data_IF_102513438326
#
_entry.id   IF_102513438326
#
_cell.length_a   1.000
_cell.length_b   1.000
_cell.length_c   1.000
_cell.angle_alpha   90.00
_cell.angle_beta   90.00
_cell.angle_gamma   90.00
#
_symmetry.space_group_name_H-M   'P 1'
#
loop_
_entity.id
_entity.type
_entity.pdbx_description
1 polymer ?
#
# COMPACT_ATOMS: atom_id res chain seq x y z
N UNK A 1 -8.01 10.27 2.39
CA UNK A 1 -8.58 8.95 2.82
C UNK A 1 -8.62 8.52 4.40
N UNK A 2 -9.45 7.63 4.71
CA UNK A 2 -9.27 7.64 6.34
C UNK A 2 -8.42 6.88 6.88
N UNK A 3 -7.15 6.28 6.66
CA UNK A 3 -6.70 5.27 6.91
C UNK A 3 -5.89 5.71 7.81
N UNK A 4 -5.53 5.23 8.74
CA UNK A 4 -4.82 5.41 10.22
C UNK A 4 -2.80 5.42 9.65
N UNK A 5 -2.85 4.06 8.58
CA UNK A 5 -1.49 4.31 8.65
C UNK A 5 -1.30 3.20 9.36
N UNK A 6 -1.83 2.74 10.38
CA UNK A 6 -0.88 1.80 11.56
C UNK A 6 -0.56 0.46 10.92
N UNK A 7 -1.50 -0.33 9.81
CA UNK A 7 -1.05 -1.63 9.07
C UNK A 7 -0.04 -1.37 8.28
N UNK A 8 0.52 -0.52 7.94
CA UNK A 8 1.54 -0.22 6.84
C UNK A 8 2.89 0.01 8.08
N UNK A 9 2.50 0.96 8.91
CA UNK A 9 3.81 1.15 10.15
C UNK A 9 4.29 -0.61 10.52
N UNK A 10 3.18 -1.32 10.72
CA UNK A 10 3.59 -2.69 11.53
C UNK A 10 4.42 -3.40 10.50
N UNK A 11 4.16 -2.92 9.09
CA UNK A 11 4.56 -3.98 8.02
C UNK A 11 6.11 -3.37 8.39
N UNK A 12 6.43 -1.99 8.46
CA UNK A 12 7.57 -1.27 7.96
C UNK A 12 8.11 -2.18 9.39
N UNK A 13 7.78 -1.41 10.70
CA UNK A 13 8.60 -2.37 12.05
C UNK A 13 8.92 -3.74 12.09
N UNK A 14 8.18 -4.59 11.50
CA UNK A 14 8.15 -5.97 11.24
C UNK A 14 9.04 -6.75 10.56
N UNK A 15 9.64 -5.76 9.45
CA UNK A 15 10.18 -6.33 8.11
C UNK A 15 11.72 -5.81 8.37
N UNK A 16 11.94 -4.42 9.62
CA UNK A 16 12.79 -4.09 10.28
C UNK A 16 13.62 -5.07 10.96
N UNK A 17 12.76 -5.51 11.94
CA UNK A 17 12.51 -6.58 13.03
C UNK A 17 13.66 -7.91 12.63
N UNK A 18 12.91 -7.98 11.00
CA UNK A 18 13.50 -8.93 10.43
C UNK A 18 14.71 -9.03 9.84
N UNK A 19 15.23 -7.91 9.64
CA UNK A 19 16.73 -7.47 9.22
C UNK A 19 16.53 -7.09 8.37
N UNK A 20 15.59 -6.55 7.41
CA UNK A 20 15.70 -5.72 6.29
C UNK A 20 15.94 -4.15 6.53
N UNK A 21 16.59 -3.76 5.26
CA UNK A 21 16.63 -2.09 4.94
C UNK A 21 14.97 -1.33 4.74
N UNK A 22 14.83 -0.69 5.49
CA UNK A 22 13.02 -0.39 5.42
C UNK A 22 13.32 1.30 4.77
N UNK A 23 12.51 1.77 3.61
CA UNK A 23 12.31 2.68 3.83
C UNK A 23 10.73 3.50 3.32
N UNK A 24 10.28 4.06 3.91
CA UNK A 24 8.74 4.03 4.20
C UNK A 24 8.64 5.68 3.56
N UNK A 25 7.08 5.23 2.28
CA UNK A 25 6.83 6.62 1.97
C UNK A 25 5.65 6.74 2.55
N UNK A 26 5.29 8.01 3.05
CA UNK A 26 4.11 7.97 4.27
C UNK A 26 3.32 9.31 3.97
N UNK A 27 2.01 9.50 3.83
CA UNK A 27 0.69 10.04 3.86
C UNK A 27 -0.14 10.02 4.08
N UNK A 28 -0.46 11.49 4.88
CA UNK A 28 -1.70 11.45 6.25
C UNK A 28 -1.11 10.53 7.24
N UNK A 29 -0.22 10.22 7.70
CA UNK A 29 0.36 9.35 9.15
C UNK A 29 0.40 10.27 10.15
N UNK A 30 0.38 9.57 11.54
CA UNK A 30 0.69 10.25 12.25
C UNK A 30 2.29 10.07 13.02
N UNK A 31 2.67 11.40 12.73
CA UNK A 31 3.96 11.45 13.31
C UNK A 31 4.96 10.50 13.79
N UNK A 32 4.07 10.35 14.95
CA UNK A 32 4.88 9.87 16.49
C UNK A 32 5.07 8.41 15.98
N UNK A 33 4.24 7.79 14.67
CA UNK A 33 4.22 6.14 14.25
C UNK A 33 5.43 6.07 13.53
N UNK A 34 6.18 6.80 13.13
CA UNK A 34 7.35 7.13 12.40
C UNK A 34 8.25 7.36 13.26
N UNK A 35 8.17 7.68 14.26
CA UNK A 35 9.84 7.46 15.14
C UNK A 35 10.71 6.40 15.11
N UNK A 36 12.11 6.46 15.04
CA UNK A 36 12.96 4.98 14.51
C UNK A 36 12.73 4.87 13.43
N UNK A 37 12.09 5.36 11.89
CA UNK A 37 11.89 4.90 10.70
C UNK A 37 12.01 5.53 9.75
N UNK A 38 13.15 5.35 8.88
CA UNK A 38 13.40 6.13 7.89
C UNK A 38 12.20 6.68 6.69
N UNK A 39 12.24 7.21 6.83
CA UNK A 39 10.95 7.78 5.65
C UNK A 39 11.11 9.12 5.26
N UNK A 40 9.93 9.24 4.16
CA UNK A 40 9.71 10.85 3.27
C UNK A 40 8.44 10.76 3.56
N UNK A 41 7.89 11.77 3.44
CA UNK A 41 6.21 12.39 3.55
C UNK A 41 5.70 12.93 2.52
N UNK A 42 5.21 12.85 1.79
CA UNK A 42 4.16 13.09 1.12
C UNK A 42 2.73 13.41 1.00
N UNK A 43 2.02 14.16 0.54
CA UNK A 43 0.64 14.65 0.40
C UNK A 43 -0.12 14.34 -0.49
N UNK A 44 0.32 14.38 -1.63
CA UNK A 44 -0.79 13.83 -2.94
C UNK A 44 -0.23 12.77 -3.53
N UNK A 45 -1.15 12.03 -4.34
CA UNK A 45 -0.98 10.67 -5.23
C UNK A 45 -0.39 11.00 -5.98
N UNK A 46 0.10 12.17 -6.69
CA UNK A 46 1.13 12.43 -7.85
C UNK A 46 2.27 12.75 -6.87
N UNK A 47 2.73 13.13 -5.94
CA UNK A 47 3.75 13.24 -4.79
C UNK A 47 4.40 11.71 -4.40
N UNK A 48 3.21 10.88 -4.01
CA UNK A 48 3.42 9.64 -4.19
C UNK A 48 3.98 8.69 -4.92
N UNK A 49 3.12 8.96 -6.38
CA UNK A 49 3.94 8.34 -7.78
C UNK A 49 5.54 8.69 -7.81
N UNK A 50 6.02 9.97 -7.87
CA UNK A 50 7.13 11.08 -7.93
C UNK A 50 8.10 9.95 -7.16
N UNK A 51 7.74 9.93 -5.75
CA UNK A 51 8.65 9.41 -4.26
C UNK A 51 8.90 7.46 -5.38
N UNK A 52 8.07 7.19 -5.18
CA UNK A 52 7.80 6.06 -5.97
C UNK A 52 8.83 5.33 -7.28
N UNK A 53 8.23 6.16 -8.20
CA UNK A 53 8.73 6.30 -9.50
C UNK A 53 10.64 6.52 -9.32
N UNK A 54 11.32 7.50 -8.26
CA UNK A 54 12.64 7.89 -7.82
C UNK A 54 13.51 6.10 -7.33
N UNK A 55 12.55 5.48 -7.17
CA UNK A 55 13.26 4.06 -5.76
C UNK A 55 12.72 2.71 -6.79
N UNK A 56 12.38 2.86 -7.91
CA UNK A 56 12.12 1.38 -8.74
C UNK A 56 12.88 0.46 -8.76
N UNK A 57 14.68 0.65 -9.00
CA UNK A 57 15.36 -0.26 -9.00
C UNK A 57 16.33 -0.15 -7.71
N UNK A 58 15.68 0.51 -5.95
CA UNK A 58 16.21 -0.08 -4.92
C UNK A 58 14.93 -0.93 -3.66
N UNK A 59 15.01 -1.95 -4.37
CA UNK A 59 13.92 -2.64 -3.63
C UNK A 59 13.88 -4.14 -4.16
N UNK A 60 13.76 -4.55 -3.34
CA UNK A 60 13.28 -6.54 -3.47
C UNK A 60 11.81 -6.49 -3.16
N UNK A 61 11.46 -5.66 -2.09
CA UNK A 61 9.95 -5.98 -2.13
C UNK A 61 8.97 -4.59 -1.75
N UNK A 62 7.96 -4.59 -2.25
CA UNK A 62 6.93 -3.24 -2.28
C UNK A 62 5.78 -3.78 -1.32
N UNK A 63 5.64 -2.84 -0.44
CA UNK A 63 4.55 -3.18 0.61
C UNK A 63 3.25 -2.00 0.10
N UNK A 64 2.68 -2.01 -0.58
CA UNK A 64 1.50 -0.75 -1.26
C UNK A 64 0.41 -0.56 -0.04
N UNK A 65 0.68 -0.38 1.10
CA UNK A 65 -0.11 -0.46 2.15
C UNK A 65 -0.74 1.31 2.01
N UNK A 66 -0.14 1.77 1.56
CA UNK A 66 -0.99 3.23 1.41
C UNK A 66 -2.45 3.12 0.75
N UNK A 67 -3.90 4.00 1.13
CA UNK A 67 -4.97 4.30 0.88
C UNK A 67 -5.26 5.61 -0.10
N UNK A 68 -4.19 4.56 -1.31
CA UNK A 68 -4.18 5.75 -2.27
C UNK A 68 -5.74 6.62 -2.62
N UNK A 69 -6.04 7.58 -2.67
CA UNK A 69 -7.01 8.40 -3.36
C UNK A 69 -7.43 8.02 -5.05
N UNK A 70 -8.41 7.68 -5.04
CA UNK A 70 -9.16 6.95 -6.75
C UNK A 70 -9.22 8.10 -7.58
N UNK A 71 -9.57 9.27 -6.92
CA UNK A 71 -10.11 10.98 -7.62
C UNK A 71 -9.16 11.78 -7.26
N UNK A 72 -8.97 12.99 -7.68
CA UNK A 72 -8.37 14.32 -7.62
C UNK A 72 -9.59 14.90 -7.97
N UNK A 73 -9.50 16.25 -7.46
CA UNK A 73 -10.03 17.84 -8.25
C UNK A 73 -9.20 18.17 -9.26
N UNK A 74 -10.29 18.20 -10.50
CA UNK A 74 -9.60 18.45 -12.07
C UNK A 74 -8.72 19.88 -11.65
N UNK A 75 -8.94 20.68 -10.80
CA UNK A 75 -8.25 21.67 -11.10
C UNK A 75 -7.99 22.45 -9.59
N UNK A 76 -6.67 22.89 -9.01
CA UNK A 76 -6.19 22.65 -7.50
C UNK A 76 -6.21 24.72 -7.58
N UNK A 77 -6.32 24.75 -6.14
CA UNK A 77 -5.97 26.56 -6.26
C UNK A 77 -5.72 26.69 -5.18
N UNK A 78 -4.05 27.54 -5.26
CA UNK A 78 -3.15 27.53 -4.37
C UNK A 78 -3.77 28.99 -3.52
N UNK A 79 -4.73 29.25 -3.72
CA UNK A 79 -5.27 30.29 -2.61
C UNK A 79 -6.34 29.57 -1.89
N UNK A 80 -7.28 29.69 -0.80
CA UNK A 80 -8.27 29.28 -0.11
C UNK A 80 -9.41 29.93 -0.70
N UNK A 81 -10.17 29.35 -1.34
CA UNK A 81 -11.69 29.78 -1.99
C UNK A 81 -12.61 30.90 -0.85
N UNK A 82 -12.59 31.31 -1.76
CA UNK A 82 -13.77 32.35 -0.95
C UNK A 82 -15.24 32.71 -0.77
N UNK A 83 -15.94 32.23 -0.14
CA UNK A 83 -17.42 32.12 -0.16
C UNK A 83 -17.70 33.59 -0.81
N UNK A 84 -16.93 34.34 -0.30
CA UNK A 84 -17.68 35.80 -0.95
C UNK A 84 -17.52 35.61 -2.58
N UNK A 85 -16.40 34.75 -3.24
CA UNK A 85 -16.20 35.47 -4.60
C UNK A 85 -17.16 33.83 -5.18
N UNK A 86 -17.49 32.98 -4.01
CA UNK A 86 -18.50 31.63 -5.26
C UNK A 86 -19.53 31.31 -5.63
N UNK A 87 -20.03 32.27 -4.36
CA UNK A 87 -21.45 32.03 -3.64
C UNK A 87 -22.04 31.59 -2.92
N UNK A 88 -23.17 30.71 -3.01
CA UNK A 88 -23.75 30.07 -1.77
C UNK A 88 -23.34 28.54 -2.31
N UNK A 89 -23.02 28.03 -3.60
CA UNK A 89 -22.97 26.76 -3.86
C UNK A 89 -21.36 26.78 -4.56
N UNK A 90 -20.80 25.35 -4.35
CA UNK A 90 -19.45 25.27 -5.00
C UNK A 90 -19.49 23.92 -5.88
N UNK A 91 -19.17 23.87 -7.32
CA UNK A 91 -19.10 22.59 -7.83
C UNK A 91 -17.66 22.11 -8.06
N UNK A 92 -17.25 20.93 -7.40
CA UNK A 92 -15.62 20.21 -7.58
C UNK A 92 -15.75 19.16 -8.81
N UNK A 93 -15.52 19.35 -9.75
CA UNK A 93 -14.95 18.18 -10.90
C UNK A 93 -14.08 17.62 -10.65
N UNK A 94 -14.42 16.31 -10.54
CA UNK A 94 -12.97 15.12 -10.17
C UNK A 94 -12.60 14.41 -11.60
N UNK A 95 -11.40 14.06 -11.38
CA UNK A 95 -10.74 13.15 -12.37
C UNK A 95 -10.21 12.05 -12.19
N UNK A 96 -9.95 11.05 -12.16
CA UNK A 96 -9.18 9.44 -11.75
C UNK A 96 -7.71 9.96 -11.47
N UNK A 97 -6.87 9.05 -10.83
CA UNK A 97 -5.94 9.66 -10.25
C UNK A 97 -4.83 8.17 -11.32
N UNK A 98 -4.02 8.43 -11.23
CA UNK A 98 -2.85 7.36 -11.68
C UNK A 98 -3.24 5.91 -10.46
N UNK A 99 -3.56 5.12 -11.16
CA UNK A 99 -3.27 4.05 -10.89
C UNK A 99 -2.07 3.01 -10.03
N UNK A 100 -1.56 3.58 -8.79
CA UNK A 100 -0.11 3.32 -8.61
C UNK A 100 0.41 2.08 -8.23
N UNK A 101 -0.51 1.44 -8.01
CA UNK A 101 0.34 -0.03 -7.82
C UNK A 101 -0.16 -0.79 -9.00
N UNK A 102 -0.85 -0.46 -10.38
CA UNK A 102 -0.87 -0.92 -11.75
C UNK A 102 0.70 -0.79 -12.45
N UNK A 103 0.14 0.23 -12.03
CA UNK A 103 1.72 1.31 -13.16
C UNK A 103 2.88 0.73 -12.26
N UNK A 104 3.15 0.47 -10.62
CA UNK A 104 4.49 0.18 -10.63
C UNK A 104 4.73 -1.70 -11.15
N UNK A 105 4.03 -2.13 -11.18
CA UNK A 105 4.12 -3.74 -10.95
C UNK A 105 4.20 -3.82 -13.02
N UNK A 106 3.56 -2.86 -13.94
CA UNK A 106 3.94 -2.49 -15.00
C UNK A 106 5.36 -2.10 -15.70
N UNK A 107 5.70 -1.74 -14.38
CA UNK A 107 7.03 -0.69 -14.65
C UNK A 107 8.41 -1.80 -13.86
N UNK A 108 8.22 -2.67 -13.18
CA UNK A 108 8.96 -3.61 -12.78
C UNK A 108 8.74 -4.52 -13.97
N UNK A 109 7.75 -5.08 -14.30
CA UNK A 109 7.84 -6.39 -15.12
C UNK A 109 8.51 -5.59 -16.44
N UNK A 110 8.25 -4.48 -17.21
CA UNK A 110 9.40 -3.59 -17.97
C UNK A 110 10.39 -4.33 -17.70
N UNK A 111 11.21 -3.69 -16.84
CA UNK A 111 12.32 -3.52 -16.55
C UNK A 111 13.01 -4.99 -16.21
N UNK A 112 11.46 -6.09 -16.38
CA UNK A 112 12.42 -7.19 -15.70
C UNK A 112 13.31 -7.63 -14.42
N UNK A 113 12.63 -6.60 -13.75
CA UNK A 113 13.49 -6.28 -11.93
C UNK A 113 12.29 -7.63 -11.62
N UNK A 114 12.40 -8.38 -10.55
CA UNK A 114 12.14 -9.47 -9.69
C UNK A 114 11.84 -8.75 -8.12
N UNK A 115 11.28 -7.71 -8.13
CA UNK A 115 10.92 -7.34 -6.97
C UNK A 115 9.63 -7.78 -6.77
N UNK A 116 9.12 -8.22 -5.10
CA UNK A 116 8.08 -8.60 -5.50
C UNK A 116 6.74 -7.17 -4.91
N UNK A 117 5.81 -7.44 -5.42
CA UNK A 117 4.56 -6.41 -4.78
C UNK A 117 3.83 -7.10 -4.03
N UNK A 118 3.22 -6.66 -2.65
CA UNK A 118 2.65 -6.62 -1.81
C UNK A 118 1.55 -5.58 -1.76
N UNK A 119 0.24 -5.62 -2.32
CA UNK A 119 -1.12 -4.58 -2.65
C UNK A 119 -1.96 -4.96 -1.62
N UNK A 120 -2.69 -4.22 -1.06
CA UNK A 120 -3.86 -4.21 0.08
C UNK A 120 -5.21 -3.93 -0.29
N UNK A 121 -6.27 -4.93 0.15
CA UNK A 121 -7.25 -4.50 -0.59
C UNK A 121 -7.79 -4.45 0.85
N UNK A 122 -9.26 -3.87 1.46
CA UNK A 122 -10.16 -3.71 2.02
C UNK A 122 -11.93 -3.26 1.59
N UNK A 123 -12.23 -4.24 2.01
CA UNK A 123 -13.61 -4.52 1.30
C UNK A 123 -14.76 -5.11 2.30
N UNK A 124 -15.61 -4.41 1.75
CA UNK A 124 -16.90 -5.02 2.89
C UNK A 124 -17.89 -6.04 2.21
N UNK A 125 -17.51 -6.90 1.98
CA UNK A 125 -17.92 -7.82 1.23
C UNK A 125 -17.35 -9.47 1.80
N UNK A 126 -18.60 -10.38 1.96
CA UNK A 126 -18.25 -11.90 1.72
C UNK A 126 -17.69 -12.49 0.79
N UNK A 127 -17.70 -12.05 -0.47
CA UNK A 127 -16.57 -12.15 -0.98
C UNK A 127 -15.12 -11.67 -1.37
N UNK A 128 -14.67 -11.67 -0.12
CA UNK A 128 -13.29 -10.96 0.63
C UNK A 128 -12.14 -11.69 -0.46
N UNK A 129 -12.21 -12.65 -0.33
CA UNK A 129 -11.11 -13.69 -1.19
C UNK A 129 -11.20 -13.63 -2.97
N UNK A 130 -12.57 -13.83 -3.10
CA UNK A 130 -12.49 -13.87 -4.90
C UNK A 130 -12.21 -12.25 -5.66
N UNK A 131 -12.88 -10.88 -4.69
CA UNK A 131 -12.65 -9.81 -4.53
C UNK A 131 -11.02 -9.51 -4.97
N UNK A 132 -10.09 -9.78 -3.52
CA UNK A 132 -8.80 -9.78 -3.70
C UNK A 132 -7.89 -10.68 -4.75
N UNK A 133 -8.35 -11.77 -5.39
CA UNK A 133 -7.94 -12.03 -6.59
C UNK A 133 -7.95 -11.52 -7.72
N UNK A 134 -9.67 -10.65 -7.69
CA UNK A 134 -9.73 -10.27 -9.27
C UNK A 134 -8.35 -8.99 -9.34
N UNK A 135 -7.88 -8.39 -7.67
CA UNK A 135 -7.49 -7.53 -7.57
C UNK A 135 -6.33 -7.67 -7.71
N UNK A 136 -5.71 -8.93 -7.43
CA UNK A 136 -4.12 -9.58 -7.54
C UNK A 136 -4.13 -9.58 -8.78
N UNK A 137 -4.92 -10.48 -9.83
CA UNK A 137 -4.72 -10.16 -11.22
C UNK A 137 -4.51 -8.92 -12.28
N UNK A 138 -5.62 -8.13 -11.99
CA UNK A 138 -5.76 -6.61 -12.57
C UNK A 138 -4.84 -5.95 -12.08
N UNK A 139 -4.02 -5.61 -10.95
CA UNK A 139 -2.94 -4.76 -10.48
C UNK A 139 -1.70 -5.76 -10.63
N UNK A 140 -1.51 -7.15 -10.90
CA UNK A 140 -0.10 -7.51 -11.69
C UNK A 140 0.77 -7.87 -9.81
N UNK A 141 0.18 -7.85 -9.04
CA UNK A 141 0.81 -8.11 -7.53
C UNK A 141 1.00 -9.46 -6.81
N UNK A 142 1.91 -10.07 -7.01
CA UNK A 142 2.15 -11.06 -6.41
C UNK A 142 1.49 -11.43 -5.23
N UNK A 143 1.49 -10.79 -4.32
CA UNK A 143 0.38 -10.99 -3.08
C UNK A 143 -0.79 -9.70 -3.37
N UNK A 144 -2.14 -10.14 -2.28
CA UNK A 144 -3.29 -9.20 -2.11
C UNK A 144 -3.22 -9.30 -0.45
N UNK A 145 -3.10 -8.51 0.60
CA UNK A 145 -3.59 -8.60 1.80
C UNK A 145 -5.12 -8.16 1.73
N UNK A 146 -5.42 -8.95 1.74
CA UNK A 146 -7.24 -8.64 2.18
C UNK A 146 -7.42 -8.58 3.21
N UNK A 147 -8.55 -7.75 3.56
CA UNK A 147 -8.92 -7.45 5.24
C UNK A 147 -10.74 -7.05 4.85
N UNK A 148 -11.44 -7.69 5.43
CA UNK A 148 -12.73 -7.44 5.64
C UNK A 148 -13.28 -6.32 6.81
N UNK A 149 -13.63 -5.26 6.58
CA UNK A 149 -14.06 -4.11 7.34
C UNK A 149 -15.16 -3.62 7.31
N UNK A 150 -15.95 -4.54 6.90
CA UNK A 150 -17.68 -4.91 6.94
C UNK A 150 -18.20 -4.68 8.54
N UNK A 151 -17.33 -5.28 9.68
CA UNK A 151 -17.46 -5.43 11.13
C UNK A 151 -17.45 -3.80 12.01
N UNK A 152 -16.75 -2.57 11.21
CA UNK A 152 -16.43 -1.95 11.53
C UNK A 152 -15.33 -1.48 12.13
N UNK A 153 -14.73 -0.77 13.39
CA UNK A 153 -13.22 0.07 13.40
C UNK A 153 -11.76 -1.02 13.39
N UNK A 154 -12.02 -1.66 12.30
CA UNK A 154 -10.82 -2.32 12.14
C UNK A 154 -9.18 -1.62 11.64
N UNK A 155 -9.47 -0.08 11.21
CA UNK A 155 -8.92 0.69 10.68
C UNK A 155 -8.20 1.51 11.96
N UNK A 156 -8.84 1.36 13.30
CA UNK A 156 -8.00 1.99 14.15
C UNK A 156 -8.40 1.04 15.38
N UNK A 157 -8.46 -0.37 15.28
CA UNK A 157 -7.87 -1.12 16.24
C UNK A 157 -6.48 -2.00 16.01
N UNK A 158 -6.20 -2.38 17.40
CA UNK A 158 -5.47 -2.93 17.37
C UNK A 158 -4.98 -4.73 16.73
N UNK A 159 -5.90 -4.77 16.69
CA UNK A 159 -6.52 -6.48 15.93
C UNK A 159 -6.56 -6.09 15.09
N UNK A 160 -6.60 -7.02 14.25
CA UNK A 160 -7.14 -7.27 13.26
C UNK A 160 -7.23 -9.13 12.46
N UNK A 161 -7.77 -9.28 10.93
CA UNK A 161 -7.92 -10.52 10.41
C UNK A 161 -8.06 -10.78 9.08
N UNK A 162 -6.89 -10.89 8.58
CA UNK A 162 -6.74 -10.50 6.89
C UNK A 162 -6.60 -12.12 6.47
N UNK A 163 -6.68 -11.80 5.02
CA UNK A 163 -6.57 -12.68 3.91
C UNK A 163 -5.38 -12.50 3.24
N UNK A 164 -4.41 -13.20 2.95
CA UNK A 164 -3.27 -13.43 2.16
C UNK A 164 -3.55 -14.00 0.84
N UNK A 165 -3.98 -13.43 0.06
CA UNK A 165 -3.81 -14.09 -1.15
C UNK A 165 -2.75 -13.90 -2.38
N UNK A 166 -2.48 -14.98 -2.88
CA UNK A 166 -1.87 -15.19 -3.98
C UNK A 166 -1.66 -15.95 -5.27
N UNK A 167 -0.88 -16.08 -6.46
CA UNK A 167 -1.38 -17.39 -7.32
C UNK A 167 -1.63 -18.81 -6.64
N UNK A 168 -0.63 -18.94 -5.93
CA UNK A 168 -0.05 -20.33 -5.32
C UNK A 168 -1.71 -20.53 -4.28
N UNK A 169 -2.19 -19.93 -3.54
CA UNK A 169 -3.21 -19.91 -3.20
C UNK A 169 -3.49 -18.72 -1.67
N UNK A 170 -4.09 -19.08 -0.62
CA UNK A 170 -4.63 -18.32 0.07
C UNK A 170 -4.10 -18.61 1.93
N UNK A 171 -4.04 -17.60 2.46
CA UNK A 171 -3.35 -17.80 3.91
C UNK A 171 -4.40 -17.22 4.87
N UNK A 172 -4.31 -17.61 6.30
CA UNK A 172 -5.13 -16.72 7.13
C UNK A 172 -4.37 -16.50 7.93
N UNK A 173 -4.38 -14.83 8.59
CA UNK A 173 -3.57 -14.48 9.56
C UNK A 173 -4.89 -13.41 10.41
N UNK A 174 -4.52 -13.66 11.28
CA UNK A 174 -5.10 -13.26 12.97
C UNK A 174 -4.40 -12.76 14.01
N UNK A 175 -4.59 -11.63 14.62
CA UNK A 175 -3.71 -11.24 15.78
C UNK A 175 -3.67 -9.65 15.54
N UNK A 176 -2.18 -9.35 16.59
CA UNK A 176 -2.15 -7.98 16.27
C UNK A 176 -1.64 -7.28 15.17
N UNK A 177 -1.96 -6.10 14.87
CA UNK A 177 -0.89 -5.56 12.86
C UNK A 177 0.21 -6.04 13.16
N UNK A 178 1.20 -6.09 14.00
CA UNK A 178 2.41 -6.38 14.38
C UNK A 178 2.53 -8.16 13.70
N UNK A 179 2.09 -8.61 14.60
CA UNK A 179 2.04 -10.15 14.41
C UNK A 179 1.24 -10.37 13.04
N UNK A 180 0.42 -10.28 12.43
CA UNK A 180 0.42 -9.80 11.21
C UNK A 180 1.24 -10.00 10.05
N UNK A 181 1.72 -8.87 10.15
CA UNK A 181 2.42 -8.05 9.54
C UNK A 181 3.69 -8.94 9.57
N UNK A 182 4.45 -9.55 10.50
CA UNK A 182 5.41 -10.43 10.48
C UNK A 182 5.02 -11.87 10.23
N UNK A 183 4.01 -12.18 10.17
CA UNK A 183 3.40 -13.71 9.55
C UNK A 183 3.30 -13.41 8.25
N UNK A 184 3.20 -12.57 7.63
CA UNK A 184 3.05 -12.20 6.06
C UNK A 184 4.36 -12.01 5.49
N UNK A 185 5.35 -11.36 6.35
CA UNK A 185 6.49 -11.27 5.67
C UNK A 185 7.46 -12.73 5.66
N UNK A 186 7.13 -13.12 6.60
CA UNK A 186 7.32 -14.31 6.95
C UNK A 186 7.16 -15.62 5.69
N UNK A 187 5.69 -15.48 5.55
CA UNK A 187 4.94 -16.48 4.84
C UNK A 187 5.47 -15.88 3.18
N UNK A 188 5.83 -14.69 2.87
CA UNK A 188 6.08 -14.14 1.72
C UNK A 188 7.77 -14.74 1.39
N UNK A 189 8.87 -14.49 2.32
CA UNK A 189 9.99 -14.80 2.74
C UNK A 189 10.07 -16.33 2.30
N UNK A 190 9.51 -17.22 2.44
CA UNK A 190 9.22 -18.76 2.61
C UNK A 190 9.08 -19.05 1.12
N UNK A 191 8.02 -18.20 0.68
CA UNK A 191 7.49 -19.11 -0.91
C UNK A 191 8.37 -18.51 -1.87
N UNK A 192 9.40 -17.36 -1.93
CA UNK A 192 9.89 -16.97 -2.65
C UNK A 192 11.04 -18.10 -3.29
N UNK A 193 11.13 -18.84 -4.50
CA UNK A 193 12.24 -18.87 -4.85
C UNK A 193 13.13 -17.89 -5.47
N UNK A 194 13.66 -17.65 -4.60
CA UNK A 194 15.11 -16.72 -5.25
C UNK A 194 16.04 -17.21 -6.70
N UNK A 195 15.91 -17.10 -7.97
CA UNK A 195 16.94 -16.85 -8.19
C UNK A 195 17.88 -16.22 -8.18
N UNK A 196 19.07 -16.66 -8.20
CA UNK A 196 20.36 -15.84 -7.19
C UNK A 196 20.23 -14.37 -8.39
N UNK A 197 20.72 -12.85 -7.98
CA UNK A 197 20.88 -11.79 -9.04
C UNK A 197 22.53 -12.51 -8.82
N UNK A 198 23.25 -12.90 -10.31
CA UNK A 198 24.30 -13.23 -10.44
C UNK A 198 25.12 -11.96 -9.99
N UNK A 199 26.31 -12.56 -9.10
CA UNK A 199 27.62 -12.15 -9.00
C UNK A 199 27.88 -11.25 -10.20
N UNK A 200 28.12 -10.22 -10.11
CA UNK A 200 29.09 -9.27 -11.06
C UNK A 200 30.04 -8.89 -10.48
N UNK A 201 30.61 -10.11 -10.88
CA UNK A 201 32.53 -10.07 -10.47
C UNK A 201 33.32 -8.60 -11.62
#
# INVERSE_FOLDING_TARGET
NYSSGKQGIAFARAAKDLGATVHIIAANVNNSLLLGLEHEIVESTAELEIALNSRLDSFDLLVMAAAVADYRPSKSSDSKIKRAEQGESIQLDLVANTDILKMVTEKLKARSNSALVIGFAAETSEDLVKLAQTKLVSKGCDFIVANDISLGDVFNSDTNSIVLVSSDGNSSFSGSKYDIAKSVLNHVSSNVVRTPKGDTK
#
